data_IF_571183478806
#
_entry.id   IF_571183478806
#
_cell.length_a   1.000
_cell.length_b   1.000
_cell.length_c   1.000
_cell.angle_alpha   90.00
_cell.angle_beta   90.00
_cell.angle_gamma   90.00
#
_symmetry.space_group_name_H-M   'P 1'
#
loop_
_entity.id
_entity.type
_entity.pdbx_description
1 polymer ?
#
# COMPACT_ATOMS: atom_id res chain seq x y z
N UNK A 1 -0.58 -5.01 -5.97
CA UNK A 1 0.50 -4.18 -6.27
C UNK A 1 0.19 -4.85 -7.49
N UNK A 2 0.22 -3.96 -8.73
CA UNK A 2 0.31 -4.05 -10.30
C UNK A 2 1.70 -4.30 -10.93
N UNK A 3 2.87 -3.84 -10.50
CA UNK A 3 4.02 -3.77 -10.66
C UNK A 3 5.45 -4.97 -10.06
N UNK A 4 5.61 -5.39 -11.36
CA UNK A 4 6.57 -5.93 -10.50
C UNK A 4 8.05 -5.09 -9.72
N UNK A 5 8.61 -4.69 -9.88
CA UNK A 5 9.25 -3.88 -9.63
C UNK A 5 9.03 -3.01 -7.98
N UNK A 6 7.50 -2.54 -7.55
CA UNK A 6 7.19 -2.46 -6.28
C UNK A 6 7.12 -3.81 -5.74
N UNK A 7 6.72 -4.96 -6.26
CA UNK A 7 6.75 -6.04 -5.11
C UNK A 7 8.76 -6.06 -4.84
N UNK A 8 9.57 -6.16 -5.78
CA UNK A 8 10.80 -6.28 -5.52
C UNK A 8 11.34 -5.45 -4.50
N UNK A 9 10.96 -4.25 -4.54
CA UNK A 9 11.44 -2.68 -3.90
C UNK A 9 10.92 -3.55 -2.25
N UNK A 10 9.89 -3.82 -2.03
CA UNK A 10 9.27 -4.17 -0.35
C UNK A 10 10.08 -5.76 0.15
N UNK A 11 10.36 -6.55 -0.86
CA UNK A 11 11.15 -7.44 -0.47
C UNK A 11 12.48 -7.21 -0.53
N UNK A 12 13.03 -6.07 -0.63
CA UNK A 12 14.23 -6.03 -0.61
C UNK A 12 14.45 -4.99 1.25
N UNK A 13 13.19 -4.23 1.13
CA UNK A 13 13.59 -3.24 2.37
C UNK A 13 12.93 -3.54 3.24
N UNK A 14 12.13 -4.86 3.09
CA UNK A 14 11.67 -5.75 4.51
C UNK A 14 12.08 -7.05 4.73
N UNK A 15 12.03 -7.25 6.16
CA UNK A 15 12.61 -8.80 6.88
C UNK A 15 11.66 -9.83 5.77
N UNK A 16 12.45 -10.85 5.58
CA UNK A 16 11.55 -12.01 4.63
C UNK A 16 11.33 -13.11 5.43
N UNK A 17 10.28 -13.47 5.41
CA UNK A 17 9.43 -14.43 6.59
C UNK A 17 10.37 -15.71 6.12
N UNK A 18 10.24 -16.86 6.63
CA UNK A 18 10.95 -17.87 5.97
C UNK A 18 9.61 -18.80 5.79
N UNK A 19 9.57 -19.63 4.88
CA UNK A 19 8.75 -20.63 4.32
C UNK A 19 7.31 -21.35 4.97
N UNK A 20 7.95 -21.47 6.39
CA UNK A 20 7.37 -21.88 7.99
C UNK A 20 6.86 -20.67 7.88
N UNK A 21 6.94 -19.34 8.36
CA UNK A 21 6.47 -18.39 8.21
C UNK A 21 5.27 -18.06 8.08
N UNK A 22 5.55 -18.53 6.54
CA UNK A 22 4.44 -17.60 5.46
C UNK A 22 3.45 -18.83 5.72
N UNK A 23 3.45 -19.94 5.80
CA UNK A 23 2.22 -20.94 5.99
C UNK A 23 1.07 -20.51 6.53
N UNK A 24 1.39 -20.11 8.55
CA UNK A 24 0.12 -19.33 8.94
C UNK A 24 0.33 -17.65 9.37
N UNK A 25 0.97 -17.08 8.32
CA UNK A 25 1.19 -15.28 8.10
C UNK A 25 -0.32 -14.72 8.14
N UNK A 26 -0.58 -14.24 9.00
CA UNK A 26 -1.64 -13.21 9.35
C UNK A 26 -0.89 -11.76 9.12
N UNK A 27 -1.32 -11.19 8.23
CA UNK A 27 -1.16 -9.75 8.18
C UNK A 27 -1.46 -8.32 9.57
N UNK A 28 -0.55 -8.10 10.19
CA UNK A 28 -1.19 -6.96 10.95
C UNK A 28 -1.39 -5.78 10.30
N UNK A 29 -0.57 -5.42 9.26
CA UNK A 29 -1.23 -4.44 8.55
C UNK A 29 -1.30 -4.57 6.96
N UNK A 30 -2.26 -3.63 6.00
CA UNK A 30 -2.55 -4.35 4.79
C UNK A 30 -1.84 -2.71 3.73
N UNK A 31 -1.38 -3.15 2.96
CA UNK A 31 -0.60 -1.71 2.31
C UNK A 31 -1.04 -2.04 0.82
N UNK A 32 -1.85 -1.06 0.41
CA UNK A 32 -2.86 -0.88 -0.97
C UNK A 32 -1.79 -0.24 -1.64
N UNK A 33 -0.99 -0.72 -3.05
CA UNK A 33 0.11 0.08 -3.67
C UNK A 33 -1.13 0.30 -4.66
N UNK A 34 -1.75 1.19 -5.41
CA UNK A 34 -2.87 1.81 -6.42
C UNK A 34 -2.36 2.73 -6.98
N UNK A 35 -0.34 3.40 -7.11
CA UNK A 35 0.27 4.24 -7.57
C UNK A 35 -0.29 4.44 -9.36
N UNK A 36 -1.36 3.54 -10.00
CA UNK A 36 -1.85 4.22 -11.20
C UNK A 36 -3.17 4.65 -11.37
N UNK A 37 -3.60 4.44 -10.25
CA UNK A 37 -4.94 4.89 -9.86
C UNK A 37 -4.92 6.68 -9.45
N UNK A 38 -5.99 7.33 -9.69
CA UNK A 38 -5.93 9.03 -9.51
C UNK A 38 -7.19 9.23 -8.73
N UNK A 39 -7.23 9.64 -7.89
CA UNK A 39 -8.10 10.78 -6.63
C UNK A 39 -8.72 12.01 -7.61
N UNK A 40 -9.93 11.65 -8.41
CA UNK A 40 -10.25 12.98 -9.36
C UNK A 40 -11.39 14.01 -8.56
N UNK A 41 -11.75 12.91 -7.67
CA UNK A 41 -12.71 13.57 -6.86
C UNK A 41 -11.64 14.34 -5.46
N UNK A 42 -10.77 14.71 -5.46
CA UNK A 42 -9.43 15.48 -4.40
C UNK A 42 -10.31 15.98 -3.43
N UNK A 43 -10.51 16.86 -4.00
CA UNK A 43 -11.37 18.38 -3.92
C UNK A 43 -12.57 18.10 -2.63
N UNK A 44 -13.12 17.18 -3.36
CA UNK A 44 -14.93 16.83 -2.44
C UNK A 44 -14.60 16.13 -1.75
N UNK A 45 -13.28 15.51 -1.54
CA UNK A 45 -12.93 14.74 0.02
C UNK A 45 -12.11 15.11 0.73
N UNK A 46 -11.85 16.28 0.70
CA UNK A 46 -10.74 17.58 1.23
C UNK A 46 -9.50 16.95 1.42
N UNK A 47 -9.14 16.49 0.15
CA UNK A 47 -7.47 16.65 0.15
C UNK A 47 -6.81 17.48 -0.88
N UNK A 48 -5.41 17.31 -0.82
CA UNK A 48 -4.72 18.66 -1.09
C UNK A 48 -4.26 17.93 -3.09
N UNK A 49 -4.37 16.97 -3.15
CA UNK A 49 -4.41 16.40 -4.91
C UNK A 49 -4.74 15.41 -5.22
N UNK A 50 -4.61 14.97 -6.10
CA UNK A 50 -5.09 13.48 -6.82
C UNK A 50 -4.29 12.80 -6.40
N UNK A 51 -2.97 12.64 -5.86
CA UNK A 51 -1.87 11.77 -5.12
C UNK A 51 -2.13 11.98 -3.68
N UNK A 52 -2.38 10.72 -3.10
CA UNK A 52 -3.26 10.17 -1.77
C UNK A 52 -2.12 9.51 -0.93
N UNK A 53 -1.71 9.34 -0.32
CA UNK A 53 -1.18 8.62 1.04
C UNK A 53 -1.65 8.77 2.31
N UNK A 54 -2.36 7.67 2.30
CA UNK A 54 -3.82 7.58 3.36
C UNK A 54 -3.36 6.21 4.08
N UNK A 55 -3.66 6.88 5.63
CA UNK A 55 -3.58 5.67 6.72
C UNK A 55 -5.05 5.18 7.69
N UNK A 56 -5.24 4.42 7.47
CA UNK A 56 -6.19 3.97 8.65
C UNK A 56 -5.64 3.34 9.85
N UNK A 57 -5.64 3.44 10.85
CA UNK A 57 -4.97 3.03 11.99
C UNK A 57 -6.56 1.95 12.74
N UNK A 58 -7.14 2.03 12.78
CA UNK A 58 -8.78 1.22 12.88
C UNK A 58 -8.83 0.40 12.28
N UNK A 59 -8.43 0.05 10.70
CA UNK A 59 -8.48 -0.79 10.14
C UNK A 59 -7.11 -1.81 10.13
N UNK A 60 -5.75 -0.64 10.12
CA UNK A 60 -4.72 -0.99 10.02
C UNK A 60 -4.37 -1.28 8.45
N UNK A 61 -4.82 -0.36 7.87
CA UNK A 61 -4.56 -0.53 6.30
C UNK A 61 -4.05 1.36 5.68
N UNK A 62 -3.01 1.08 4.95
CA UNK A 62 -2.14 2.04 4.26
C UNK A 62 -2.83 1.84 2.56
N UNK A 63 -3.63 3.50 2.01
CA UNK A 63 -3.22 3.41 0.80
C UNK A 63 -2.56 4.39 0.21
N UNK A 64 -1.89 3.93 -1.12
CA UNK A 64 -0.65 4.48 -1.95
C UNK A 64 -1.57 4.78 -2.82
N UNK A 65 -1.92 6.13 -3.35
CA UNK A 65 -2.89 6.54 -5.23
C UNK A 65 -1.92 7.37 -5.46
N UNK A 66 -1.63 7.39 -7.12
CA UNK A 66 -0.78 8.39 -7.75
C UNK A 66 0.36 8.70 -7.52
N UNK A 67 0.80 7.62 -6.67
CA UNK A 67 2.60 8.09 -6.60
C UNK A 67 3.35 6.64 -6.47
N UNK A 68 4.45 6.64 -6.71
CA UNK A 68 5.39 5.30 -6.32
C UNK A 68 6.43 5.57 -5.53
#
# INVERSE_FOLDING_TARGET
>A
VEVAWQAHFVKNMFIRPSEEELKNFKPDFVVFNASKAKCENYKELGLHSETVVAFNIKQREQVIINTW
#
